data_IF_140313352202
#
_entry.id   IF_140313352202
#
_cell.length_a   1.000
_cell.length_b   1.000
_cell.length_c   1.000
_cell.angle_alpha   90.00
_cell.angle_beta   90.00
_cell.angle_gamma   90.00
#
_symmetry.space_group_name_H-M   'P 1'
#
loop_
_entity.id
_entity.type
_entity.pdbx_description
1 polymer ?
#
# COMPACT_ATOMS: atom_id res chain seq x y z
N UNK A 1 -21.03 -18.33 -21.83
CA UNK A 1 -19.73 -17.42 -21.04
C UNK A 1 -19.59 -17.37 -19.88
N UNK A 2 -18.63 -18.44 -19.88
CA UNK A 2 -18.50 -18.53 -17.93
C UNK A 2 -18.32 -17.06 -17.33
N UNK A 3 -19.82 -16.67 -16.64
CA UNK A 3 -19.57 -15.39 -15.89
C UNK A 3 -18.24 -16.00 -14.77
N UNK A 4 -17.45 -14.95 -15.06
CA UNK A 4 -16.05 -14.64 -14.33
C UNK A 4 -16.88 -14.59 -12.13
N UNK A 5 -17.19 -15.51 -11.80
CA UNK A 5 -17.50 -15.25 -10.59
C UNK A 5 -16.45 -14.87 -9.79
N UNK A 6 -16.81 -13.33 -9.46
CA UNK A 6 -16.41 -12.32 -8.76
C UNK A 6 -16.07 -13.03 -6.77
N UNK A 7 -15.05 -14.04 -7.13
CA UNK A 7 -14.48 -14.19 -6.06
C UNK A 7 -14.51 -13.15 -4.87
N UNK A 8 -14.58 -13.07 -4.44
CA UNK A 8 -14.95 -12.38 -2.91
C UNK A 8 -13.03 -12.15 -2.42
N UNK A 9 -12.27 -11.47 -3.51
CA UNK A 9 -10.91 -11.48 -3.83
C UNK A 9 -10.83 -9.95 -3.07
N UNK A 10 -10.57 -9.90 -1.92
CA UNK A 10 -9.96 -9.13 -0.84
C UNK A 10 -10.36 -7.89 -0.54
N UNK A 11 -11.11 -8.22 1.18
CA UNK A 11 -12.21 -7.30 1.48
C UNK A 11 -11.66 -5.92 1.74
N UNK A 12 -11.71 -5.34 0.33
CA UNK A 12 -11.05 -4.17 -0.04
C UNK A 12 -12.39 -3.18 -0.51
N UNK A 13 -13.60 -3.50 -0.29
CA UNK A 13 -14.78 -2.32 -0.40
C UNK A 13 -14.67 -1.08 0.53
N UNK A 14 -14.05 -1.12 1.04
CA UNK A 14 -14.01 0.66 1.75
C UNK A 14 -12.68 1.40 1.07
N UNK A 15 -12.46 1.22 -0.36
CA UNK A 15 -12.06 2.76 -0.64
C UNK A 15 -12.08 3.93 -0.87
N UNK A 16 -11.61 4.79 -0.04
CA UNK A 16 -12.14 6.52 0.09
C UNK A 16 -11.51 6.84 -0.37
N UNK A 17 -11.93 7.91 -1.05
CA UNK A 17 -10.87 9.00 -1.67
C UNK A 17 -9.98 9.27 -0.97
N UNK A 18 -8.70 9.71 -1.49
CA UNK A 18 -7.59 10.11 -1.06
C UNK A 18 -7.64 11.60 -0.31
N UNK A 19 -7.20 11.77 1.67
CA UNK A 19 -7.18 13.15 1.84
C UNK A 19 -5.73 13.45 1.81
N UNK A 20 -5.14 14.62 0.98
CA UNK A 20 -3.82 15.15 1.20
C UNK A 20 -3.83 16.10 2.67
N UNK A 21 -2.89 15.96 3.47
CA UNK A 21 -3.01 16.71 4.91
C UNK A 21 -1.81 17.83 4.05
N UNK A 22 -2.10 18.93 5.07
CA UNK A 22 -1.83 20.29 4.81
C UNK A 22 0.19 20.16 5.02
N UNK A 23 0.89 20.53 3.91
CA UNK A 23 2.23 20.33 3.95
C UNK A 23 2.89 21.68 4.41
N UNK A 24 3.59 21.68 5.44
CA UNK A 24 4.31 22.85 6.60
C UNK A 24 5.62 22.72 6.05
N UNK A 25 6.34 24.08 5.94
CA UNK A 25 8.02 24.27 5.82
C UNK A 25 8.15 23.86 6.97
N UNK A 26 9.68 22.53 6.47
CA UNK A 26 10.15 22.13 7.55
C UNK A 26 9.76 20.87 7.83
N UNK A 27 8.99 20.36 7.67
CA UNK A 27 8.38 18.91 8.10
C UNK A 27 9.41 17.94 7.19
N UNK A 28 9.70 16.89 8.20
CA UNK A 28 10.23 15.38 7.82
C UNK A 28 9.55 15.10 6.90
N UNK A 29 9.94 13.95 6.20
CA UNK A 29 9.25 13.14 5.43
C UNK A 29 8.36 12.01 6.42
N UNK A 30 8.91 11.43 7.70
CA UNK A 30 8.49 10.89 8.51
C UNK A 30 7.05 11.69 9.35
N UNK A 31 7.43 12.60 9.42
CA UNK A 31 5.98 13.41 9.64
C UNK A 31 5.05 14.13 8.75
N UNK A 32 5.19 14.02 7.58
CA UNK A 32 4.11 13.28 6.12
C UNK A 32 3.74 12.54 6.01
N UNK A 33 4.15 11.20 6.53
CA UNK A 33 3.83 10.62 6.18
C UNK A 33 2.52 10.07 7.85
N UNK A 34 2.98 10.24 8.55
CA UNK A 34 2.48 10.32 9.66
C UNK A 34 1.22 10.61 9.74
N UNK A 35 1.41 12.18 9.14
CA UNK A 35 0.09 12.77 8.68
C UNK A 35 -0.71 12.34 7.51
N UNK A 36 -0.12 11.74 6.50
CA UNK A 36 -0.63 10.79 5.38
C UNK A 36 -1.22 9.97 5.97
N UNK A 37 -1.03 9.06 6.53
CA UNK A 37 -1.45 8.01 7.11
C UNK A 37 -2.79 7.79 8.28
N UNK A 38 -2.90 9.07 8.90
CA UNK A 38 -3.58 9.71 9.68
C UNK A 38 -5.10 9.88 9.06
N UNK A 39 -4.55 10.39 7.87
CA UNK A 39 -6.16 10.66 6.97
C UNK A 39 -6.33 9.70 6.40
N UNK A 40 -5.53 8.66 6.06
CA UNK A 40 -5.82 7.47 5.12
C UNK A 40 -5.78 5.85 5.59
N UNK A 41 -6.30 5.73 6.81
CA UNK A 41 -5.88 4.23 7.51
C UNK A 41 -6.25 3.17 6.72
N UNK A 42 -6.96 3.58 5.57
CA UNK A 42 -7.89 2.25 4.71
C UNK A 42 -6.45 2.20 3.96
N UNK A 43 -5.54 2.75 3.61
CA UNK A 43 -3.92 2.48 2.69
C UNK A 43 -3.86 1.10 2.99
N UNK A 44 -2.95 1.46 4.48
CA UNK A 44 -2.14 0.45 5.23
C UNK A 44 -3.55 -1.02 5.05
N UNK A 45 -4.69 -0.90 5.38
CA UNK A 45 -5.16 -2.21 5.69
C UNK A 45 -5.84 -2.83 4.35
N UNK A 46 -5.40 -1.74 3.40
CA UNK A 46 -5.72 -2.89 1.82
C UNK A 46 -4.21 -3.11 1.63
N UNK A 47 -2.99 -2.52 1.84
CA UNK A 47 -1.86 -2.99 1.42
C UNK A 47 -1.65 -4.21 2.69
N UNK A 48 -2.05 -4.50 4.17
CA UNK A 48 -1.93 -5.58 4.82
C UNK A 48 -3.02 -6.88 3.87
N UNK A 49 -3.63 -6.75 3.16
CA UNK A 49 -4.44 -7.40 2.70
C UNK A 49 -4.24 -8.39 1.67
N UNK A 50 -3.58 -7.26 0.47
CA UNK A 50 -2.95 -7.48 -0.30
C UNK A 50 -1.53 -8.39 -0.52
N UNK A 51 -0.98 -8.04 0.74
CA UNK A 51 0.31 -9.09 1.20
C UNK A 51 0.03 -10.13 1.95
N UNK A 52 -1.44 -9.96 2.50
CA UNK A 52 -2.06 -11.37 3.15
C UNK A 52 -1.69 -12.36 1.69
N UNK A 53 -3.21 -11.91 0.85
CA UNK A 53 -3.28 -12.92 -0.29
C UNK A 53 -1.89 -13.52 -0.75
N UNK A 54 -0.97 -12.55 -1.35
CA UNK A 54 0.43 -12.72 -2.01
C UNK A 54 0.94 -13.86 -1.18
N UNK A 55 1.26 -14.11 0.25
CA UNK A 55 1.27 -14.88 1.24
C UNK A 55 0.83 -16.38 0.77
N UNK A 56 -0.57 -16.29 0.95
CA UNK A 56 -1.89 -17.28 1.00
C UNK A 56 -1.52 -17.93 -0.36
N UNK A 57 -0.80 -17.34 -1.52
CA UNK A 57 -0.73 -17.86 -2.90
C UNK A 57 0.77 -17.93 -3.29
N UNK A 58 1.88 -18.15 -2.14
CA UNK A 58 3.04 -19.32 -1.51
C UNK A 58 4.17 -18.22 -2.64
N UNK A 59 4.02 -16.83 -2.25
CA UNK A 59 5.06 -16.15 -2.72
C UNK A 59 5.77 -15.70 -2.00
N UNK A 60 6.88 -15.97 -2.35
CA UNK A 60 8.29 -15.79 -1.77
C UNK A 60 9.26 -14.23 -1.86
N UNK A 61 8.45 -13.68 -2.44
CA UNK A 61 9.33 -12.54 -2.47
C UNK A 61 7.81 -11.25 -2.79
N UNK A 62 8.02 -10.28 -2.65
CA UNK A 62 6.70 -9.38 -2.82
C UNK A 62 7.19 -7.64 -2.64
N UNK A 63 7.04 -7.02 -3.81
CA UNK A 63 7.59 -5.94 -4.11
C UNK A 63 6.81 -4.29 -3.34
N UNK A 64 7.13 -3.70 -2.41
CA UNK A 64 5.66 -2.71 -2.31
C UNK A 64 5.53 -1.85 -3.26
N UNK A 65 6.41 -1.49 -4.45
CA UNK A 65 5.98 -1.00 -5.79
C UNK A 65 4.71 -1.59 -6.48
N UNK A 66 4.81 -3.12 -6.63
CA UNK A 66 3.95 -3.94 -6.70
C UNK A 66 2.36 -3.90 -6.45
N UNK A 67 2.49 -3.57 -4.98
CA UNK A 67 1.00 -3.57 -3.93
C UNK A 67 0.82 -2.49 -4.49
N UNK A 68 1.59 -0.74 -4.33
CA UNK A 68 1.02 0.06 -4.43
C UNK A 68 0.38 0.19 -6.01
N UNK A 69 1.14 -0.24 -7.07
CA UNK A 69 0.49 -0.12 -8.50
C UNK A 69 -0.40 -0.58 -8.42
N UNK A 70 -0.65 -1.49 -7.76
CA UNK A 70 -2.43 -2.64 -7.77
C UNK A 70 -3.22 -1.91 -7.22
N UNK A 71 -2.95 -1.04 -6.05
CA UNK A 71 -4.14 -0.86 -4.77
C UNK A 71 -4.17 1.02 -5.58
N UNK A 72 -3.29 1.24 -6.46
CA UNK A 72 -3.57 2.79 -6.92
C UNK A 72 -4.18 2.48 -8.31
N UNK A 73 -4.14 1.66 -9.61
CA UNK A 73 -5.19 0.87 -10.24
C UNK A 73 -6.38 0.97 -9.45
N UNK A 74 -6.82 0.40 -8.77
CA UNK A 74 -7.99 -0.19 -7.75
C UNK A 74 -8.33 1.24 -7.44
N UNK A 75 -7.60 2.28 -6.70
CA UNK A 75 -8.36 3.43 -6.81
C UNK A 75 -8.67 4.17 -7.65
N UNK A 76 -8.08 4.21 -8.73
CA UNK A 76 -8.38 4.96 -10.28
C UNK A 76 -9.77 4.23 -10.77
N UNK A 77 -10.21 2.93 -11.06
CA UNK A 77 -11.38 2.44 -10.48
C UNK A 77 -12.86 3.06 -10.10
N UNK A 78 -12.32 2.67 -8.75
CA UNK A 78 -13.03 3.57 -7.44
C UNK A 78 -13.83 4.74 -7.79
N UNK A 79 -12.42 5.79 -8.18
CA UNK A 79 -12.36 7.58 -8.42
C UNK A 79 -12.83 7.88 -9.81
N UNK A 80 -13.07 6.91 -10.39
CA UNK A 80 -13.29 7.45 -11.95
C UNK A 80 -11.75 8.77 -12.69
N UNK A 81 -10.52 7.90 -12.18
CA UNK A 81 -9.81 8.58 -12.24
C UNK A 81 -8.76 9.63 -11.74
N UNK A 82 -9.34 9.40 -10.26
CA UNK A 82 -8.60 10.29 -9.61
C UNK A 82 -7.25 9.28 -9.10
N UNK A 83 -6.51 8.07 -10.03
CA UNK A 83 -5.36 7.81 -9.40
C UNK A 83 -4.27 8.19 -8.95
N UNK A 84 -3.72 9.19 -9.07
CA UNK A 84 -2.66 10.34 -8.75
C UNK A 84 -2.59 10.81 -7.55
N UNK A 85 -3.57 10.82 -7.09
CA UNK A 85 -3.93 11.21 -5.65
C UNK A 85 -3.04 10.32 -5.05
N UNK A 86 -2.89 9.18 -4.94
CA UNK A 86 -2.23 7.96 -4.63
C UNK A 86 -0.55 8.17 -4.95
N UNK A 87 0.42 8.65 -3.89
CA UNK A 87 1.69 8.89 -5.12
C UNK A 87 2.76 7.82 -4.04
N UNK A 88 3.38 7.70 -5.12
CA UNK A 88 4.54 6.90 -4.14
C UNK A 88 5.31 7.09 -3.11
N UNK A 89 5.12 8.82 -2.57
CA UNK A 89 5.89 8.92 -1.43
C UNK A 89 6.53 8.26 -0.28
N UNK A 90 5.24 7.45 0.28
CA UNK A 90 5.68 6.59 1.26
C UNK A 90 5.60 5.39 0.84
N UNK A 91 6.30 4.70 -0.20
CA UNK A 91 6.34 3.35 0.01
C UNK A 91 7.35 3.02 1.18
N UNK A 92 8.24 3.10 1.35
CA UNK A 92 9.60 3.09 2.75
C UNK A 92 8.79 3.20 3.58
N UNK A 93 7.91 3.79 3.97
CA UNK A 93 7.59 3.97 5.52
C UNK A 93 6.20 3.07 6.06
N UNK A 94 5.69 2.81 4.72
CA UNK A 94 4.83 1.44 4.42
C UNK A 94 5.14 0.30 4.55
N UNK A 95 6.11 0.73 4.05
CA UNK A 95 7.08 -1.52 3.94
C UNK A 95 7.60 -1.77 5.50
N UNK A 96 7.94 -0.31 6.20
CA UNK A 96 8.17 -0.22 7.70
C UNK A 96 7.59 -0.57 8.81
N UNK A 97 6.30 -0.15 8.44
CA UNK A 97 4.82 -0.43 9.12
C UNK A 97 4.20 -1.64 8.87
N UNK A 98 4.23 -2.32 7.87
CA UNK A 98 3.51 -3.82 7.63
C UNK A 98 5.18 -4.80 7.99
N UNK A 99 6.11 -4.63 8.54
CA UNK A 99 7.15 -5.29 9.08
C UNK A 99 6.80 -5.20 10.14
N UNK A 100 6.13 -4.11 11.00
CA UNK A 100 6.77 -3.95 12.45
C UNK A 100 5.54 -3.94 12.62
N UNK A 101 4.25 -4.08 12.30
CA UNK A 101 2.88 -4.81 12.57
C UNK A 101 2.45 -6.40 12.14
N UNK A 102 3.72 -6.72 11.31
CA UNK A 102 3.49 -8.05 11.06
C UNK A 102 4.99 -8.61 10.89
N UNK A 103 6.12 -8.81 11.57
CA UNK A 103 7.44 -9.39 11.79
C UNK A 103 7.83 -10.52 10.82
N UNK A 104 6.77 -11.21 10.63
CA UNK A 104 7.15 -12.48 9.74
C UNK A 104 6.74 -12.12 8.19
N UNK A 105 6.40 -10.95 8.07
CA UNK A 105 6.97 -10.29 6.67
C UNK A 105 7.93 -10.03 5.99
N UNK A 106 8.68 -9.16 7.22
CA UNK A 106 10.31 -9.07 7.04
C UNK A 106 11.22 -9.97 5.87
N UNK A 107 11.14 -11.39 5.66
CA UNK A 107 11.50 -12.17 4.70
C UNK A 107 11.04 -12.43 3.37
N UNK A 108 9.34 -11.43 3.38
CA UNK A 108 8.83 -11.93 2.49
C UNK A 108 8.69 -10.15 1.66
N UNK A 109 9.74 -9.08 2.47
CA UNK A 109 9.59 -7.76 1.42
C UNK A 109 11.46 -7.49 1.83
N UNK A 110 11.99 -7.86 0.97
CA UNK A 110 13.45 -7.55 0.45
C UNK A 110 13.77 -6.14 0.38
N UNK A 111 13.51 -5.78 1.59
CA UNK A 111 14.37 -3.96 1.65
C UNK A 111 15.49 -4.19 0.86
N UNK A 112 15.94 -4.05 -0.11
CA UNK A 112 17.05 -4.25 -0.73
C UNK A 112 18.30 -3.22 0.11
N UNK A 113 18.86 -4.31 0.78
CA UNK A 113 20.00 -3.64 1.33
C UNK A 113 20.97 -2.37 0.19
N UNK A 114 20.97 -1.11 0.47
CA UNK A 114 21.65 0.04 -0.13
C UNK A 114 22.90 -1.09 -0.45
N UNK A 115 23.67 -1.17 -1.63
CA UNK A 115 25.12 -1.50 -2.25
C UNK A 115 25.81 -0.60 -1.91
N UNK A 116 26.11 -0.06 -1.51
CA UNK A 116 27.46 0.94 -1.33
C UNK A 116 28.02 0.60 -2.69
N UNK A 117 28.03 0.81 -3.12
CA UNK A 117 29.03 0.48 -4.84
C UNK A 117 30.28 1.63 -4.39
#
# INVERSE_FOLDING_TARGET
MPVYQQEQLLGLDDIQRVQQPAIHPGQSIQQRFEAFHALNPWVLRHLEALTQDCVAKGFRRVGIGMLFELLRWRYGEATHGDAFRLNNNFRSRYVRLLIERHPEWARLFETRALRAA
#
